data_IF_108953927199
#
_entry.id   IF_108953927199
#
_cell.length_a   1.000
_cell.length_b   1.000
_cell.length_c   1.000
_cell.angle_alpha   90.00
_cell.angle_beta   90.00
_cell.angle_gamma   90.00
#
_symmetry.space_group_name_H-M   'P 1'
#
loop_
_entity.id
_entity.type
_entity.pdbx_description
1 polymer ?
#
# COMPACT_ATOMS: atom_id res chain seq x y z
N UNK A 1 21.62 -19.27 43.26
CA UNK A 1 20.65 -18.05 42.55
C UNK A 1 20.72 -17.07 41.65
N UNK A 2 20.98 -17.62 40.31
CA UNK A 2 20.29 -16.86 39.02
C UNK A 2 20.37 -17.64 37.99
N UNK A 3 19.22 -19.03 37.98
CA UNK A 3 18.42 -19.62 37.15
C UNK A 3 16.82 -18.84 36.80
N UNK A 4 16.26 -18.54 35.56
CA UNK A 4 15.48 -17.71 35.79
C UNK A 4 15.22 -16.37 34.68
N UNK A 5 16.09 -15.81 33.93
CA UNK A 5 15.62 -14.57 33.20
C UNK A 5 16.15 -15.27 31.64
N UNK A 6 15.87 -15.72 31.24
CA UNK A 6 16.68 -16.18 29.28
C UNK A 6 14.98 -16.37 28.59
N UNK A 7 13.75 -16.61 28.97
CA UNK A 7 12.77 -17.03 28.22
C UNK A 7 11.74 -15.77 27.49
N UNK A 8 12.12 -14.40 27.60
CA UNK A 8 11.44 -13.49 27.95
C UNK A 8 11.45 -12.57 26.34
N UNK A 9 12.59 -13.21 25.46
CA UNK A 9 12.03 -12.42 24.19
C UNK A 9 11.96 -12.32 22.89
N UNK A 10 10.68 -13.29 22.78
CA UNK A 10 10.81 -14.12 21.40
C UNK A 10 9.04 -14.14 20.97
N UNK A 11 8.04 -13.26 21.81
CA UNK A 11 6.70 -13.29 21.76
C UNK A 11 6.55 -12.25 20.76
N UNK A 12 6.77 -12.31 19.17
CA UNK A 12 6.85 -12.24 18.04
C UNK A 12 5.26 -12.16 18.14
N UNK A 13 4.22 -11.51 17.54
CA UNK A 13 2.92 -11.55 16.79
C UNK A 13 3.00 -12.28 15.58
N UNK A 14 2.67 -13.88 16.38
CA UNK A 14 2.53 -15.31 15.22
C UNK A 14 1.43 -15.16 14.63
N UNK A 15 0.80 -15.70 13.57
CA UNK A 15 -0.38 -15.85 13.52
C UNK A 15 -0.71 -17.24 13.27
N UNK A 16 -1.74 -17.45 14.21
CA UNK A 16 -2.55 -19.27 14.50
C UNK A 16 -2.89 -19.72 13.16
N UNK A 17 -2.26 -21.14 12.98
CA UNK A 17 -2.80 -22.20 12.12
C UNK A 17 -4.17 -22.67 12.40
N UNK A 18 -5.19 -22.94 11.89
CA UNK A 18 -6.34 -22.89 11.65
C UNK A 18 -6.63 -24.07 12.92
N UNK A 19 -5.57 -25.16 12.78
CA UNK A 19 -5.68 -26.40 14.08
C UNK A 19 -4.93 -25.47 15.26
N UNK A 20 -4.43 -24.93 15.08
CA UNK A 20 -4.11 -24.00 16.97
C UNK A 20 -5.48 -23.56 16.80
N UNK A 21 -6.11 -22.77 16.45
CA UNK A 21 -6.98 -22.30 16.83
C UNK A 21 -8.03 -22.83 17.15
N UNK A 22 -8.32 -24.00 16.50
CA UNK A 22 -9.31 -24.83 16.85
C UNK A 22 -8.56 -25.62 18.36
N UNK A 23 -7.56 -25.97 18.70
CA UNK A 23 -7.55 -26.09 20.04
C UNK A 23 -7.28 -25.48 21.05
N UNK A 24 -7.54 -24.05 20.57
CA UNK A 24 -7.66 -22.81 21.62
C UNK A 24 -8.86 -23.13 22.14
N UNK A 25 -10.25 -22.88 20.86
CA UNK A 25 -11.32 -22.92 21.45
C UNK A 25 -11.83 -24.43 22.15
N UNK A 26 -11.34 -25.48 21.77
CA UNK A 26 -11.64 -26.76 22.16
C UNK A 26 -11.43 -26.52 23.61
N UNK A 27 -9.74 -26.21 23.95
CA UNK A 27 -8.99 -25.81 25.61
C UNK A 27 -10.39 -24.88 26.15
N UNK A 28 -10.45 -23.78 25.83
CA UNK A 28 -11.19 -22.84 26.56
C UNK A 28 -12.92 -23.34 27.01
N UNK A 29 -13.68 -24.04 26.25
CA UNK A 29 -15.06 -24.46 26.54
C UNK A 29 -14.79 -25.51 28.03
N UNK A 30 -13.33 -25.99 28.46
CA UNK A 30 -13.61 -26.98 29.59
C UNK A 30 -13.11 -25.56 30.74
N UNK A 31 -14.36 -26.20 31.27
CA UNK A 31 -14.38 -25.29 33.21
C UNK A 31 -12.79 -24.79 33.49
N UNK A 32 -12.93 -23.75 33.64
CA UNK A 32 -11.95 -23.08 34.94
C UNK A 32 -10.69 -22.78 34.27
N UNK A 33 -10.26 -23.05 32.80
CA UNK A 33 -9.14 -22.62 32.17
C UNK A 33 -8.49 -21.18 32.12
N UNK A 34 -7.07 -21.03 32.38
CA UNK A 34 -7.05 -19.69 32.26
C UNK A 34 -6.37 -19.46 30.47
N UNK A 35 -7.10 -18.29 30.31
CA UNK A 35 -5.84 -18.06 29.00
C UNK A 35 -4.64 -17.69 28.76
N UNK A 36 -3.72 -17.59 29.62
CA UNK A 36 -2.31 -17.67 29.75
C UNK A 36 -2.04 -19.00 29.64
N UNK A 37 -2.40 -19.97 30.34
CA UNK A 37 -2.20 -21.76 30.44
C UNK A 37 -2.12 -21.97 28.11
N UNK A 38 -3.63 -21.37 27.98
CA UNK A 38 -3.52 -21.79 26.22
C UNK A 38 -2.46 -20.96 25.86
N UNK A 39 -2.37 -19.98 25.74
CA UNK A 39 -0.99 -19.08 25.54
C UNK A 39 0.20 -19.21 25.37
N UNK A 40 0.55 -20.37 26.82
CA UNK A 40 2.05 -21.02 26.84
C UNK A 40 1.74 -22.23 26.17
N UNK A 41 0.56 -22.88 25.73
CA UNK A 41 0.90 -24.18 25.55
C UNK A 41 1.35 -23.87 24.11
N UNK A 42 0.24 -22.40 22.76
CA UNK A 42 0.66 -22.54 21.82
C UNK A 42 1.65 -21.53 21.51
N UNK A 43 2.58 -20.92 22.39
CA UNK A 43 3.74 -20.37 22.59
C UNK A 43 3.45 -19.01 21.55
N UNK A 44 2.40 -18.50 22.00
CA UNK A 44 1.55 -17.05 21.73
C UNK A 44 1.35 -16.26 22.37
N UNK A 45 1.07 -15.15 22.41
CA UNK A 45 0.71 -13.74 23.17
C UNK A 45 -0.91 -13.91 24.01
N UNK A 46 -0.99 -13.94 24.69
CA UNK A 46 -2.68 -14.05 25.54
C UNK A 46 -3.18 -13.09 24.56
N UNK A 47 -2.95 -11.96 24.45
CA UNK A 47 -4.28 -11.23 23.18
C UNK A 47 -4.31 -12.01 21.76
N UNK A 48 -3.39 -12.55 21.34
CA UNK A 48 -3.77 -13.74 20.26
C UNK A 48 -5.00 -14.53 20.76
N UNK A 49 -4.68 -15.55 21.51
CA UNK A 49 -5.57 -16.31 22.23
C UNK A 49 -6.61 -15.96 22.42
N UNK A 50 -7.16 -14.25 23.46
CA UNK A 50 -8.41 -13.84 23.07
C UNK A 50 -8.97 -13.39 21.84
N UNK A 51 -8.34 -12.66 21.30
CA UNK A 51 -8.15 -12.22 19.86
C UNK A 51 -9.77 -13.66 19.13
N UNK A 52 -8.96 -14.80 19.06
CA UNK A 52 -9.08 -15.89 18.30
C UNK A 52 -10.33 -15.94 19.27
N UNK A 53 -10.48 -16.25 20.38
CA UNK A 53 -11.75 -16.55 21.01
C UNK A 53 -12.81 -15.76 21.10
N UNK A 54 -12.78 -14.38 20.69
CA UNK A 54 -13.63 -13.12 20.88
C UNK A 54 -14.14 -13.77 18.77
N UNK A 55 -13.42 -13.80 17.91
CA UNK A 55 -14.37 -13.76 16.36
C UNK A 55 -14.42 -15.42 16.78
N UNK A 56 -13.99 -16.18 17.30
CA UNK A 56 -15.10 -17.16 17.04
C UNK A 56 -15.99 -17.48 17.50
N UNK A 57 -16.65 -16.67 19.00
CA UNK A 57 -17.80 -16.25 19.41
C UNK A 57 -18.96 -15.33 18.69
N UNK A 58 -18.04 -14.68 17.93
CA UNK A 58 -19.09 -13.76 16.77
C UNK A 58 -19.58 -14.14 15.39
N UNK A 59 -18.25 -15.16 15.22
CA UNK A 59 -18.60 -15.72 13.61
C UNK A 59 -18.45 -16.56 13.59
N UNK A 60 -18.49 -17.69 14.64
CA UNK A 60 -18.25 -19.33 14.35
C UNK A 60 -16.87 -19.53 13.56
N UNK A 61 -16.23 -18.56 12.99
CA UNK A 61 -15.30 -19.08 11.86
C UNK A 61 -13.70 -19.61 12.74
N UNK A 62 -13.42 -20.15 12.08
CA UNK A 62 -11.72 -20.72 13.02
C UNK A 62 -10.78 -20.10 11.77
N UNK A 63 -10.93 -19.52 10.44
CA UNK A 63 -10.12 -18.56 9.49
C UNK A 63 -10.21 -17.54 9.55
N UNK A 64 -9.38 -16.39 9.15
CA UNK A 64 -9.86 -15.32 8.89
C UNK A 64 -10.41 -15.37 7.75
N UNK A 65 -11.93 -14.65 7.97
CA UNK A 65 -12.75 -14.00 6.87
C UNK A 65 -11.59 -13.43 5.64
N UNK A 66 -12.24 -13.78 4.22
CA UNK A 66 -11.61 -13.56 2.84
C UNK A 66 -11.74 -11.83 2.99
N UNK A 67 -10.91 -11.05 3.39
CA UNK A 67 -11.39 -9.38 3.40
C UNK A 67 -11.40 -9.38 1.68
N UNK A 68 -13.01 -8.55 1.84
CA UNK A 68 -12.78 -7.96 0.27
C UNK A 68 -11.49 -7.97 -0.20
N UNK A 69 -11.39 -7.79 -1.36
CA UNK A 69 -9.95 -7.53 -2.03
C UNK A 69 -10.31 -6.10 -2.60
N UNK A 70 -9.90 -5.72 -3.38
CA UNK A 70 -9.85 -4.13 -4.14
C UNK A 70 -11.20 -4.11 -4.43
N UNK A 71 -12.42 -3.67 -4.51
CA UNK A 71 -13.67 -2.98 -5.19
C UNK A 71 -13.51 -2.50 -6.25
N UNK A 72 -14.36 -3.36 -7.48
CA UNK A 72 -14.16 -3.17 -8.71
C UNK A 72 -14.66 -1.86 -8.93
N UNK A 73 -13.15 -1.14 -9.85
CA UNK A 73 -13.02 0.26 -10.29
C UNK A 73 -13.63 0.55 -10.89
N UNK A 74 -14.81 0.21 -11.21
CA UNK A 74 -16.41 0.51 -12.51
C UNK A 74 -17.89 -0.19 -11.79
N UNK A 75 -18.58 1.01 -11.48
CA UNK A 75 -19.88 0.56 -11.22
C UNK A 75 -20.78 -0.70 -12.31
N UNK A 76 -21.61 -1.52 -11.87
CA UNK A 76 -22.37 -1.73 -13.12
C UNK A 76 -23.09 -0.74 -14.58
N UNK A 77 -23.44 0.00 -14.09
CA UNK A 77 -23.98 1.16 -14.85
C UNK A 77 -22.45 1.72 -15.81
N UNK A 78 -21.05 1.97 -15.26
CA UNK A 78 -19.72 2.29 -16.19
C UNK A 78 -19.50 1.18 -17.02
N UNK A 79 -20.13 -0.24 -16.18
CA UNK A 79 -19.45 -1.64 -16.61
C UNK A 79 -20.06 -1.59 -17.62
N UNK A 80 -21.50 -1.18 -18.00
CA UNK A 80 -22.44 -1.78 -19.29
C UNK A 80 -22.14 -0.20 -20.31
N UNK A 81 -21.85 0.70 -19.87
CA UNK A 81 -21.11 1.83 -20.94
C UNK A 81 -19.88 1.69 -21.72
N UNK A 82 -19.32 1.14 -20.84
CA UNK A 82 -18.02 0.47 -21.32
C UNK A 82 -18.26 -0.28 -22.43
N UNK A 83 -18.85 -1.36 -22.24
CA UNK A 83 -19.27 -2.68 -23.20
C UNK A 83 -19.74 -2.12 -24.13
N UNK A 84 -20.64 -1.40 -24.22
CA UNK A 84 -21.46 -0.42 -25.15
C UNK A 84 -20.65 0.00 -26.44
N UNK A 85 -19.53 1.19 -25.41
CA UNK A 85 -18.60 1.49 -26.59
C UNK A 85 -17.65 0.75 -27.14
N UNK A 86 -17.03 -0.49 -26.63
CA UNK A 86 -16.63 -1.34 -27.12
C UNK A 86 -17.29 -2.17 -28.16
N UNK A 87 -18.52 -2.32 -28.13
CA UNK A 87 -18.79 -3.10 -28.84
C UNK A 87 -19.17 -2.36 -30.35
N UNK A 88 -19.30 -0.76 -30.44
CA UNK A 88 -19.14 0.18 -31.24
C UNK A 88 -17.93 0.02 -31.87
N UNK A 89 -16.32 0.16 -30.89
CA UNK A 89 -15.65 0.48 -31.45
C UNK A 89 -14.31 -1.00 -31.37
N UNK A 90 -14.84 -1.81 -32.32
CA UNK A 90 -14.03 -3.14 -31.85
C UNK A 90 -12.25 -3.53 -31.83
N UNK A 91 -11.61 -2.33 -32.57
CA UNK A 91 -10.43 -1.96 -32.87
C UNK A 91 -9.81 -1.08 -31.80
N UNK A 92 -10.81 -0.32 -31.18
CA UNK A 92 -9.55 0.53 -30.33
C UNK A 92 -9.13 0.01 -29.05
N UNK A 93 -7.88 0.44 -29.02
CA UNK A 93 -7.18 -0.04 -28.10
C UNK A 93 -7.55 0.16 -26.82
N UNK A 94 -7.10 -0.38 -25.79
CA UNK A 94 -7.09 0.17 -24.65
C UNK A 94 -6.60 1.55 -24.45
N UNK A 95 -5.42 1.96 -25.01
CA UNK A 95 -4.80 3.82 -24.99
C UNK A 95 -5.84 4.45 -25.58
N UNK A 96 -6.26 4.23 -26.52
CA UNK A 96 -7.47 4.53 -27.69
C UNK A 96 -8.58 5.04 -26.72
N UNK A 97 -9.02 3.88 -25.95
CA UNK A 97 -10.07 4.55 -24.96
C UNK A 97 -9.78 5.87 -23.82
N UNK A 98 -8.33 5.45 -23.16
CA UNK A 98 -8.36 6.72 -22.71
C UNK A 98 -7.49 7.96 -23.07
N UNK A 99 -7.38 7.95 -24.65
CA UNK A 99 -6.06 9.15 -25.05
C UNK A 99 -7.07 10.17 -25.43
N UNK A 100 -8.07 10.28 -25.60
CA UNK A 100 -8.67 12.14 -25.30
C UNK A 100 -9.13 12.71 -24.30
N UNK A 101 -8.42 12.20 -23.27
CA UNK A 101 -8.35 13.02 -21.60
C UNK A 101 -6.46 12.30 -21.25
N UNK A 102 -6.30 11.46 -21.33
CA UNK A 102 -5.24 11.31 -20.59
C UNK A 102 -3.70 11.74 -21.12
N UNK A 103 -3.56 12.30 -22.05
CA UNK A 103 -3.06 13.28 -22.81
C UNK A 103 -2.23 14.61 -22.39
N UNK A 104 -3.50 15.20 -21.84
CA UNK A 104 -4.40 16.25 -20.90
C UNK A 104 -3.24 15.75 -19.24
N UNK A 105 -2.92 14.90 -18.71
CA UNK A 105 -2.89 14.95 -17.39
C UNK A 105 -1.29 15.12 -17.15
N UNK A 106 -1.05 15.78 -15.67
CA UNK A 106 0.25 15.52 -14.81
C UNK A 106 -0.28 14.43 -13.98
N UNK A 107 0.73 12.91 -13.86
CA UNK A 107 0.64 11.91 -12.81
C UNK A 107 1.17 12.32 -11.77
N UNK A 108 0.79 12.63 -10.42
CA UNK A 108 2.12 12.83 -9.40
C UNK A 108 1.86 11.84 -8.02
N UNK A 109 2.81 10.91 -7.66
CA UNK A 109 2.88 9.99 -6.41
C UNK A 109 4.42 10.28 -6.01
N UNK A 110 4.17 9.66 -4.80
CA UNK A 110 5.36 9.22 -3.53
C UNK A 110 5.98 7.82 -4.16
N UNK A 111 6.81 7.68 -3.33
CA UNK A 111 7.62 6.07 -3.83
C UNK A 111 8.58 6.36 -2.41
N UNK A 112 9.15 4.73 -1.95
CA UNK A 112 9.84 4.41 -1.07
C UNK A 112 10.81 4.06 -1.97
N UNK A 113 12.18 4.24 -2.28
CA UNK A 113 12.99 3.29 -2.69
C UNK A 113 14.25 3.18 -1.54
N UNK A 114 14.26 1.48 -1.85
CA UNK A 114 14.94 1.10 -0.55
C UNK A 114 15.79 0.27 -1.07
N UNK A 115 17.41 0.89 -0.52
CA UNK A 115 18.49 -0.26 -0.25
C UNK A 115 18.26 -1.53 -0.27
N UNK A 116 18.31 -2.21 -1.54
CA UNK A 116 17.97 -3.85 -1.74
C UNK A 116 18.20 -4.42 -0.41
N UNK A 117 17.74 -5.26 0.21
CA UNK A 117 17.92 -6.06 1.51
C UNK A 117 17.25 -7.47 1.46
N UNK A 118 16.37 -7.63 0.23
CA UNK A 118 16.28 -9.03 -0.02
C UNK A 118 16.94 -9.54 -1.59
N UNK A 119 17.49 -11.04 -0.73
CA UNK A 119 17.93 -12.08 -1.92
C UNK A 119 18.68 -11.95 -2.72
N UNK A 120 19.87 -12.51 -2.03
CA UNK A 120 21.06 -12.13 -3.47
C UNK A 120 20.58 -13.90 -3.74
N UNK A 121 20.60 -13.78 -5.67
CA UNK A 121 20.79 -14.78 -6.36
C UNK A 121 21.92 -15.02 -5.85
N UNK A 122 21.63 -16.99 -5.25
CA UNK A 122 23.52 -17.35 -5.27
C UNK A 122 23.16 -18.61 -6.03
N UNK A 123 24.07 -18.90 -6.74
CA UNK A 123 24.18 -19.77 -7.38
C UNK A 123 25.25 -20.97 -6.54
N UNK A 124 24.44 -22.28 -6.44
CA UNK A 124 24.80 -23.34 -5.60
C UNK A 124 24.67 -24.70 -6.31
N UNK A 125 25.81 -25.38 -6.06
CA UNK A 125 25.83 -26.77 -6.80
C UNK A 125 24.69 -27.88 -6.09
N UNK A 126 24.39 -28.43 -7.15
CA UNK A 126 23.34 -29.13 -6.67
C UNK A 126 23.69 -30.39 -5.31
N UNK A 127 22.72 -30.17 -4.55
CA UNK A 127 22.83 -31.09 -3.36
C UNK A 127 23.89 -30.25 -2.15
N UNK A 128 24.19 -29.17 -2.31
CA UNK A 128 24.53 -28.37 -1.43
C UNK A 128 23.96 -27.68 -0.37
N UNK A 129 23.70 -27.18 0.84
CA UNK A 129 22.88 -25.70 1.36
C UNK A 129 23.24 -24.66 0.84
N UNK A 130 21.85 -24.25 0.55
CA UNK A 130 21.99 -22.52 0.03
C UNK A 130 22.75 -21.79 1.38
N UNK A 131 23.44 -21.03 1.00
CA UNK A 131 24.17 -20.60 2.17
C UNK A 131 23.60 -19.22 3.12
N UNK A 132 23.38 -19.02 4.14
CA UNK A 132 22.73 -18.06 5.03
C UNK A 132 23.26 -16.45 4.51
N UNK A 133 22.48 -16.12 4.37
CA UNK A 133 22.55 -14.35 3.43
C UNK A 133 22.27 -13.92 5.05
N UNK A 134 23.22 -13.33 5.74
CA UNK A 134 22.65 -12.50 7.04
C UNK A 134 21.81 -11.08 6.26
N UNK A 135 21.10 -11.24 6.45
CA UNK A 135 19.85 -9.44 6.16
C UNK A 135 20.24 -8.57 6.83
N UNK A 136 21.33 -7.32 6.95
CA UNK A 136 21.57 -6.25 7.51
C UNK A 136 20.24 -5.82 8.11
N UNK A 137 19.64 -5.70 9.20
CA UNK A 137 18.40 -4.79 9.63
C UNK A 137 18.16 -3.60 9.58
N UNK A 138 19.39 -2.71 8.75
CA UNK A 138 19.43 -1.65 8.75
C UNK A 138 18.25 -1.38 7.16
N UNK A 139 17.07 -1.33 7.52
CA UNK A 139 16.18 -0.55 6.17
C UNK A 139 16.95 0.94 5.56
N UNK A 140 17.55 1.04 4.76
CA UNK A 140 17.86 2.28 4.12
C UNK A 140 16.98 2.51 3.26
N UNK A 141 16.76 3.61 3.34
CA UNK A 141 15.54 3.85 2.07
C UNK A 141 15.37 5.51 2.07
N UNK A 142 14.95 5.79 0.68
CA UNK A 142 15.02 7.40 0.25
C UNK A 142 13.54 7.42 -0.15
N UNK A 143 12.83 8.45 0.38
CA UNK A 143 11.39 8.69 -0.09
C UNK A 143 11.09 9.69 -1.22
N UNK A 144 10.45 9.80 -1.97
CA UNK A 144 10.58 10.08 -3.20
C UNK A 144 9.31 10.75 -3.55
N UNK A 145 9.36 11.95 -4.03
CA UNK A 145 8.27 12.33 -4.80
C UNK A 145 8.57 12.73 -6.22
N UNK A 146 7.21 12.07 -7.53
CA UNK A 146 7.70 12.65 -7.97
C UNK A 146 6.07 13.51 -9.26
N UNK A 147 6.65 13.96 -10.46
CA UNK A 147 5.16 14.29 -10.95
C UNK A 147 5.32 13.97 -12.34
N UNK A 148 4.77 13.43 -13.50
CA UNK A 148 5.13 13.41 -15.01
C UNK A 148 3.81 14.11 -16.02
N UNK A 149 4.27 14.34 -17.11
CA UNK A 149 3.33 14.59 -18.02
C UNK A 149 3.99 14.55 -19.75
N UNK A 150 3.24 15.03 -20.61
CA UNK A 150 3.49 14.28 -22.04
C UNK A 150 4.85 14.46 -22.42
N UNK A 151 5.16 15.64 -22.05
CA UNK A 151 6.95 16.41 -22.08
C UNK A 151 7.65 17.15 -20.83
N UNK A 152 7.15 16.24 -19.79
CA UNK A 152 8.08 16.26 -19.26
C UNK A 152 7.91 15.83 -17.92
N UNK A 153 8.86 16.04 -16.92
CA UNK A 153 8.77 15.81 -15.48
C UNK A 153 9.52 16.01 -14.46
N UNK A 154 9.56 15.97 -13.09
CA UNK A 154 9.81 16.72 -11.87
C UNK A 154 10.21 15.70 -10.93
N UNK A 155 10.99 15.71 -10.21
CA UNK A 155 11.20 14.82 -9.15
C UNK A 155 11.77 15.29 -8.00
N UNK A 156 11.47 15.13 -6.36
CA UNK A 156 11.91 15.62 -5.20
C UNK A 156 12.41 14.65 -4.15
N UNK A 157 13.33 14.62 -3.75
CA UNK A 157 13.34 13.74 -2.21
C UNK A 157 12.64 14.63 -1.39
N UNK A 158 12.47 13.59 -0.50
CA UNK A 158 11.72 14.54 0.93
C UNK A 158 12.23 13.22 2.08
N UNK A 159 12.39 13.99 3.41
CA UNK A 159 12.66 13.13 4.73
C UNK A 159 11.75 12.88 5.51
N UNK A 160 11.31 12.16 5.84
CA UNK A 160 10.01 11.76 6.76
C UNK A 160 8.70 11.71 6.33
N UNK A 161 7.46 11.90 7.16
CA UNK A 161 6.20 11.65 6.74
C UNK A 161 5.54 12.84 6.33
N UNK A 162 5.05 12.84 4.51
CA UNK A 162 4.67 13.75 4.03
C UNK A 162 3.84 14.47 4.40
N UNK A 163 3.75 15.61 4.92
CA UNK A 163 2.84 16.90 5.94
C UNK A 163 2.65 17.72 4.89
N UNK A 164 1.37 18.62 4.98
CA UNK A 164 1.06 19.43 4.29
C UNK A 164 2.04 20.60 3.95
N UNK A 165 3.15 21.08 4.66
CA UNK A 165 4.03 22.11 4.52
C UNK A 165 5.02 21.47 3.42
N UNK A 166 5.43 20.20 3.96
CA UNK A 166 6.80 19.57 3.06
C UNK A 166 5.85 19.48 1.72
N UNK A 167 4.79 18.90 1.70
CA UNK A 167 3.97 18.70 0.45
C UNK A 167 4.20 19.91 -0.56
N UNK A 168 3.39 21.25 0.10
CA UNK A 168 3.34 22.70 -0.39
C UNK A 168 4.82 22.80 -0.81
N UNK A 169 5.92 22.61 0.27
CA UNK A 169 7.23 22.84 -0.15
C UNK A 169 7.79 22.53 -1.81
N UNK A 170 7.49 21.06 -1.61
CA UNK A 170 8.02 20.50 -3.01
C UNK A 170 6.73 21.08 -3.89
N UNK A 171 5.79 21.07 -3.96
CA UNK A 171 5.04 21.72 -5.41
C UNK A 171 5.87 23.06 -5.46
N UNK A 172 5.88 24.25 -4.74
CA UNK A 172 6.21 24.78 -5.41
C UNK A 172 7.42 24.91 -5.55
N UNK A 173 8.55 24.41 -5.00
CA UNK A 173 10.27 24.14 -5.52
C UNK A 173 10.09 23.08 -6.72
N UNK A 174 9.44 22.65 -7.15
CA UNK A 174 9.60 21.40 -7.87
C UNK A 174 8.63 21.31 -9.01
N UNK A 175 7.19 21.76 -8.62
CA UNK A 175 6.49 21.36 -9.52
C UNK A 175 5.94 23.47 -10.13
N UNK A 176 6.32 24.09 -9.10
CA UNK A 176 6.02 25.48 -9.46
C UNK A 176 6.97 26.15 -11.00
N UNK A 177 8.37 25.59 -11.08
CA UNK A 177 9.38 25.97 -12.07
C UNK A 177 8.51 25.78 -13.56
N UNK A 178 7.51 24.80 -13.43
CA UNK A 178 7.10 23.97 -14.68
C UNK A 178 5.98 24.52 -14.74
N UNK A 179 5.01 25.09 -13.84
CA UNK A 179 3.51 25.69 -14.00
C UNK A 179 3.36 26.31 -15.44
N UNK A 180 3.67 26.98 -16.18
CA UNK A 180 3.68 27.28 -17.23
C UNK A 180 3.29 27.14 -18.50
N UNK A 181 4.24 25.70 -18.18
CA UNK A 181 4.30 24.58 -19.46
C UNK A 181 2.96 23.11 -18.99
N UNK A 182 2.42 23.48 -18.13
CA UNK A 182 2.01 22.50 -17.20
C UNK A 182 0.01 23.06 -17.37
N UNK A 183 -0.12 24.40 -17.36
CA UNK A 183 -1.44 24.44 -17.26
C UNK A 183 -2.78 24.51 -18.07
N UNK A 184 -2.04 23.70 -19.52
CA UNK A 184 -3.34 22.68 -19.85
C UNK A 184 -3.20 21.86 -19.53
N UNK A 185 -2.60 20.75 -18.79
CA UNK A 185 -2.94 19.71 -17.99
C UNK A 185 -4.19 19.71 -16.80
N UNK A 186 -4.27 18.68 -16.49
CA UNK A 186 -5.32 18.28 -15.11
C UNK A 186 -4.14 17.92 -14.53
N UNK A 187 -4.04 18.41 -12.94
CA UNK A 187 -3.12 17.68 -12.13
C UNK A 187 -4.15 16.10 -11.19
N UNK A 188 -3.51 14.92 -11.63
CA UNK A 188 -4.20 13.47 -11.13
C UNK A 188 -2.68 13.43 -9.99
N UNK A 189 -3.16 13.64 -8.73
CA UNK A 189 -2.95 13.25 -7.39
C UNK A 189 -3.63 12.30 -6.80
N UNK A 190 -2.98 11.65 -5.61
CA UNK A 190 -3.83 11.00 -4.86
C UNK A 190 -4.67 11.46 -3.61
N UNK A 191 -5.46 10.40 -2.67
CA UNK A 191 -6.25 11.12 -1.80
C UNK A 191 -6.01 11.06 -0.35
N UNK A 192 -4.77 11.14 -0.67
CA UNK A 192 -4.24 11.64 1.19
C UNK A 192 -4.58 12.95 1.83
N UNK A 193 -4.61 12.66 3.26
CA UNK A 193 -5.21 14.11 3.77
C UNK A 193 -4.43 15.54 2.95
N UNK A 194 -3.47 15.02 3.41
CA UNK A 194 -1.90 16.31 3.23
C UNK A 194 -2.41 17.32 2.03
N UNK A 195 -2.52 16.32 0.77
CA UNK A 195 -2.70 16.76 -0.41
C UNK A 195 -4.39 17.57 -0.79
N UNK A 196 -5.02 16.86 -0.14
CA UNK A 196 -6.58 17.78 -0.31
C UNK A 196 -6.56 18.59 0.87
N UNK A 197 -5.92 19.44 1.59
CA UNK A 197 -5.55 20.02 2.51
C UNK A 197 -6.36 21.95 1.77
N UNK A 198 -6.95 22.62 2.31
CA UNK A 198 -7.24 24.07 1.93
C UNK A 198 -6.22 24.61 1.48
N UNK A 199 -4.93 24.47 2.00
CA UNK A 199 -3.78 25.31 0.99
C UNK A 199 -2.95 24.95 -0.20
N UNK A 200 -3.21 23.33 -0.04
CA UNK A 200 -2.72 22.54 -1.45
C UNK A 200 -3.51 23.04 -2.30
N UNK A 201 -5.01 22.73 -2.24
CA UNK A 201 -5.70 23.20 -3.07
C UNK A 201 -5.86 24.86 -4.00
N UNK A 202 -5.62 25.82 -2.66
CA UNK A 202 -5.48 26.96 -3.03
C UNK A 202 -4.26 27.41 -4.28
N UNK A 203 -3.08 26.55 -3.78
CA UNK A 203 -2.00 26.72 -4.50
C UNK A 203 -1.87 26.11 -5.57
N UNK A 204 -2.95 25.21 -6.07
CA UNK A 204 -3.31 24.23 -7.59
C UNK A 204 -3.89 25.64 -7.84
N UNK A 205 -5.20 26.42 -7.72
CA UNK A 205 -5.89 27.07 -8.14
C UNK A 205 -5.04 28.77 -8.74
N UNK A 206 -4.09 29.11 -7.63
CA UNK A 206 -2.91 30.42 -7.63
C UNK A 206 -2.43 29.78 -8.51
N UNK A 207 -2.20 28.89 -9.23
CA UNK A 207 -0.86 28.41 -10.32
C UNK A 207 -1.75 28.16 -11.34
N UNK A 208 -3.02 28.19 -11.66
CA UNK A 208 -3.89 28.31 -12.55
C UNK A 208 -3.93 26.54 -12.90
N UNK A 209 -3.96 25.64 -12.22
CA UNK A 209 -3.88 23.97 -12.33
C UNK A 209 -4.99 23.43 -12.10
N UNK A 210 -5.39 22.63 -12.78
CA UNK A 210 -7.18 21.83 -12.45
C UNK A 210 -6.89 20.56 -11.58
N UNK A 211 -6.88 20.96 -10.50
CA UNK A 211 -7.06 19.22 -9.62
C UNK A 211 -8.28 18.25 -10.20
N UNK A 212 -7.62 17.26 -10.81
CA UNK A 212 -8.58 16.13 -10.94
C UNK A 212 -9.14 15.40 -9.89
N UNK A 213 -11.06 14.93 -10.26
CA UNK A 213 -11.40 14.17 -8.76
C UNK A 213 -10.93 12.77 -9.35
N UNK A 214 -10.32 12.29 -9.17
CA UNK A 214 -9.39 11.03 -8.97
C UNK A 214 -10.15 10.04 -8.48
N UNK A 215 -10.89 8.84 -9.14
CA UNK A 215 -11.08 7.60 -8.35
C UNK A 215 -9.94 7.24 -7.39
N UNK A 216 -10.31 7.18 -5.91
CA UNK A 216 -9.63 6.76 -4.71
C UNK A 216 -8.56 5.32 -4.94
N UNK A 217 -7.18 5.34 -4.86
CA UNK A 217 -6.88 3.76 -5.33
C UNK A 217 -6.80 3.11 -6.66
N UNK A 218 -6.65 3.80 -7.41
CA UNK A 218 -6.56 3.84 -8.37
C UNK A 218 -4.82 4.11 -9.42
N UNK A 219 -3.98 3.07 -9.17
CA UNK A 219 -2.75 3.20 -9.47
C UNK A 219 -2.53 2.59 -10.93
N UNK A 220 -3.51 2.29 -11.56
CA UNK A 220 -3.34 1.66 -13.00
C UNK A 220 -3.52 2.32 -13.78
N UNK A 221 -4.55 3.54 -13.65
CA UNK A 221 -4.12 4.95 -14.45
C UNK A 221 -3.34 6.10 -14.17
N UNK A 222 -2.64 5.71 -13.02
CA UNK A 222 -1.31 6.95 -12.49
C UNK A 222 -0.12 6.52 -13.43
N UNK A 223 0.40 7.43 -14.65
CA UNK A 223 1.05 7.03 -15.40
C UNK A 223 2.44 7.10 -14.52
N UNK A 224 2.71 8.05 -13.61
CA UNK A 224 3.95 7.94 -12.90
C UNK A 224 4.52 6.04 -12.36
N UNK A 225 3.67 5.34 -12.00
CA UNK A 225 3.41 4.16 -11.28
C UNK A 225 4.54 3.23 -12.34
N UNK A 226 4.00 3.48 -13.61
CA UNK A 226 5.23 3.12 -14.36
C UNK A 226 6.19 3.72 -14.93
N UNK A 227 6.60 4.75 -14.01
CA UNK A 227 7.95 5.57 -14.06
C UNK A 227 9.02 5.10 -12.47
N UNK A 228 7.69 4.59 -11.46
CA UNK A 228 8.86 3.64 -10.40
C UNK A 228 8.97 2.04 -10.62
N UNK A 229 8.60 1.39 -11.54
CA UNK A 229 8.55 0.38 -12.27
C UNK A 229 9.70 -0.05 -13.07
#
# INVERSE_FOLDING_TARGET
>A
MKQIRQILIHAKMRHLAKEECLFAVKVAQKPNKKLSTIARALKCDRRTVSRVLMRFSETELLTDQDQPGRPTALTEDQQKMLDKYITKNPTATANQLSNNSMSLWISSDETQVQLRNSGTIAWVKRGEPTPVHEISSLRAYVSLWGAVWWNGKTFARYDGYMNQTQYLHILASHLGPHVHKCRRYAVAQDRLRSHWAKPVRQWFEDCGLRLLDWPPHSPEFNAIEYVWH
#
